data_IF_643949822790
#
_entry.id   IF_643949822790
#
_cell.length_a   1.000
_cell.length_b   1.000
_cell.length_c   1.000
_cell.angle_alpha   90.00
_cell.angle_beta   90.00
_cell.angle_gamma   90.00
#
_symmetry.space_group_name_H-M   'P 1'
#
loop_
_entity.id
_entity.type
_entity.pdbx_description
1 polymer ?
#
# COMPACT_ATOMS: atom_id res chain seq x y z
N UNK A 1 -21.08 29.05 -27.82
CA UNK A 1 -20.95 27.70 -28.51
C UNK A 1 -20.11 26.84 -28.66
N UNK A 2 -20.99 25.95 -27.53
CA UNK A 2 -22.11 25.10 -27.27
C UNK A 2 -21.56 23.72 -27.89
N UNK A 3 -21.02 22.42 -26.78
CA UNK A 3 -21.75 21.30 -27.10
C UNK A 3 -21.48 20.46 -28.23
N UNK A 4 -20.45 19.20 -27.91
CA UNK A 4 -20.59 18.39 -28.29
C UNK A 4 -19.78 17.19 -28.26
N UNK A 5 -19.44 16.83 -27.05
CA UNK A 5 -18.87 15.31 -27.11
C UNK A 5 -18.69 14.95 -25.59
N UNK A 6 -19.96 14.38 -25.19
CA UNK A 6 -19.99 14.01 -23.92
C UNK A 6 -20.34 12.17 -24.36
N UNK A 7 -19.76 11.30 -23.58
CA UNK A 7 -20.16 10.07 -23.49
C UNK A 7 -19.25 8.75 -24.51
N UNK A 8 -17.98 8.69 -23.63
CA UNK A 8 -17.62 7.67 -23.66
C UNK A 8 -17.51 7.01 -22.26
N UNK A 9 -18.25 6.55 -21.59
CA UNK A 9 -18.64 5.28 -20.81
C UNK A 9 -17.32 3.83 -21.12
N UNK A 10 -16.51 4.14 -21.22
CA UNK A 10 -15.44 2.81 -21.79
C UNK A 10 -15.92 1.90 -19.73
N UNK A 11 -16.82 1.34 -19.56
CA UNK A 11 -17.35 0.47 -18.67
C UNK A 11 -15.81 -0.47 -19.33
N UNK A 12 -14.82 -0.89 -18.23
CA UNK A 12 -14.00 -2.12 -18.69
C UNK A 12 -14.38 -3.18 -17.07
N UNK A 13 -15.35 -4.20 -17.56
CA UNK A 13 -15.48 -5.21 -17.12
C UNK A 13 -16.91 -5.95 -17.50
N UNK A 14 -17.48 -5.81 -18.58
CA UNK A 14 -18.78 -7.08 -19.09
C UNK A 14 -18.15 -8.36 -19.99
N UNK A 15 -17.93 -8.93 -19.08
CA UNK A 15 -17.57 -10.01 -19.71
C UNK A 15 -18.29 -11.21 -18.46
N UNK A 16 -19.15 -11.63 -18.72
CA UNK A 16 -19.37 -12.86 -17.49
C UNK A 16 -18.46 -13.44 -17.46
N UNK A 17 -17.26 -13.52 -16.61
CA UNK A 17 -16.73 -14.39 -15.96
C UNK A 17 -18.17 -15.42 -15.43
N UNK A 18 -17.69 -16.64 -16.24
CA UNK A 18 -18.23 -17.75 -15.57
C UNK A 18 -18.10 -18.11 -13.77
N UNK A 19 -19.24 -17.57 -13.30
CA UNK A 19 -18.56 -17.51 -11.64
C UNK A 19 -18.14 -18.64 -10.80
N UNK A 20 -17.26 -18.99 -11.09
CA UNK A 20 -16.32 -19.98 -10.31
C UNK A 20 -16.29 -19.20 -8.81
N UNK A 21 -17.08 -20.29 -8.20
CA UNK A 21 -17.13 -19.87 -6.94
C UNK A 21 -15.85 -19.26 -6.25
N UNK A 22 -15.62 -18.25 -6.50
CA UNK A 22 -14.47 -17.65 -5.11
C UNK A 22 -14.81 -17.55 -3.80
N UNK A 23 -14.60 -18.90 -2.68
CA UNK A 23 -14.78 -18.94 -1.41
C UNK A 23 -13.98 -17.51 -0.71
N UNK A 24 -15.66 -16.88 -0.10
CA UNK A 24 -15.55 -16.36 0.57
C UNK A 24 -14.89 -16.25 1.99
N UNK A 25 -13.42 -15.72 1.95
CA UNK A 25 -12.18 -15.53 3.01
C UNK A 25 -12.98 -15.34 4.38
N UNK A 26 -13.64 -14.58 4.33
CA UNK A 26 -14.76 -13.63 5.80
C UNK A 26 -15.13 -14.55 6.14
N UNK A 27 -15.61 -15.47 5.75
CA UNK A 27 -16.80 -16.86 6.86
C UNK A 27 -15.44 -17.46 7.52
N UNK A 28 -14.42 -17.45 6.95
CA UNK A 28 -13.40 -18.21 7.81
C UNK A 28 -13.24 -17.49 9.02
N UNK A 29 -12.41 -16.17 8.44
CA UNK A 29 -12.01 -15.57 9.74
C UNK A 29 -12.84 -15.26 10.77
N UNK A 30 -14.78 -15.05 10.60
CA UNK A 30 -15.74 -15.22 11.68
C UNK A 30 -15.32 -16.58 12.26
N UNK A 31 -15.45 -17.38 11.92
CA UNK A 31 -15.35 -18.58 12.78
C UNK A 31 -14.22 -18.67 13.27
N UNK A 32 -12.84 -18.08 12.89
CA UNK A 32 -11.72 -18.00 13.63
C UNK A 32 -12.09 -17.04 15.26
N UNK A 33 -12.40 -16.06 14.32
CA UNK A 33 -13.19 -14.96 15.82
C UNK A 33 -13.93 -15.81 16.63
N UNK A 34 -14.98 -16.53 16.38
CA UNK A 34 -15.44 -16.98 17.39
C UNK A 34 -15.25 -18.08 18.27
N UNK A 35 -13.61 -18.30 17.89
CA UNK A 35 -13.14 -19.36 19.13
C UNK A 35 -12.90 -18.14 20.11
N UNK A 36 -12.48 -17.13 20.54
CA UNK A 36 -12.00 -16.00 21.43
C UNK A 36 -13.17 -14.74 20.94
N UNK A 37 -14.08 -14.41 20.57
CA UNK A 37 -14.56 -13.44 20.53
C UNK A 37 -15.94 -13.55 19.91
N UNK A 38 -17.12 -13.79 20.48
CA UNK A 38 -18.33 -14.85 20.29
C UNK A 38 -19.02 -14.03 19.08
N UNK A 39 -19.00 -14.73 17.69
CA UNK A 39 -19.91 -14.46 16.72
C UNK A 39 -21.13 -15.31 16.64
N UNK A 40 -22.39 -14.41 16.11
CA UNK A 40 -23.80 -14.91 16.45
C UNK A 40 -24.27 -14.03 14.71
N UNK A 41 -25.66 -15.24 14.36
CA UNK A 41 -26.25 -14.63 13.77
C UNK A 41 -27.45 -13.85 14.00
N UNK A 42 -27.37 -12.60 13.79
CA UNK A 42 -28.57 -11.63 14.22
C UNK A 42 -29.72 -11.45 13.42
N UNK A 43 -29.93 -12.82 12.18
CA UNK A 43 -30.84 -12.75 11.98
C UNK A 43 -31.03 -14.35 11.28
N UNK A 44 -32.06 -15.20 10.74
CA UNK A 44 -31.74 -15.95 9.74
C UNK A 44 -31.66 -15.95 8.50
N UNK A 45 -30.09 -16.80 8.40
CA UNK A 45 -29.30 -16.78 7.11
C UNK A 45 -29.52 -17.85 6.17
N UNK A 46 -30.14 -17.65 5.02
CA UNK A 46 -30.67 -18.27 4.01
C UNK A 46 -29.77 -18.19 2.71
N UNK A 47 -29.87 -19.24 2.14
CA UNK A 47 -29.11 -19.57 0.84
C UNK A 47 -29.91 -18.39 -0.51
N UNK A 48 -29.34 -18.28 -1.47
CA UNK A 48 -30.58 -17.66 -2.48
C UNK A 48 -32.19 -18.28 -3.15
N UNK A 49 -32.06 -19.29 -2.55
CA UNK A 49 -33.51 -20.00 -2.47
C UNK A 49 -34.48 -20.48 -1.81
N UNK A 50 -34.14 -19.58 -0.67
CA UNK A 50 -34.65 -19.22 0.82
C UNK A 50 -34.71 -20.49 1.66
N UNK A 51 -33.42 -21.61 1.38
CA UNK A 51 -33.19 -22.27 2.48
C UNK A 51 -32.54 -22.08 3.80
N UNK A 52 -33.44 -22.19 4.80
CA UNK A 52 -32.76 -21.77 6.21
C UNK A 52 -31.13 -22.64 6.52
N UNK A 53 -30.42 -22.04 6.66
CA UNK A 53 -28.88 -22.15 6.73
C UNK A 53 -28.23 -22.46 8.28
N UNK A 54 -29.00 -21.01 8.88
CA UNK A 54 -28.31 -20.80 9.96
C UNK A 54 -29.74 -20.29 10.99
N UNK A 55 -29.95 -20.73 11.98
CA UNK A 55 -31.04 -20.04 12.83
C UNK A 55 -30.31 -18.84 13.39
N UNK A 56 -31.34 -17.46 13.43
CA UNK A 56 -31.11 -16.56 14.34
C UNK A 56 -30.49 -17.11 15.82
N UNK A 57 -29.20 -16.14 16.35
CA UNK A 57 -28.67 -16.84 17.68
C UNK A 57 -27.74 -17.86 17.51
N UNK A 58 -27.69 -18.53 16.38
CA UNK A 58 -26.79 -19.53 16.24
C UNK A 58 -25.18 -18.66 16.30
N UNK A 59 -24.18 -19.28 16.97
CA UNK A 59 -22.71 -19.26 16.69
C UNK A 59 -22.20 -19.87 15.77
N UNK A 60 -21.32 -18.64 14.65
CA UNK A 60 -20.58 -18.54 14.01
C UNK A 60 -19.38 -19.97 14.27
N UNK A 61 -19.21 -20.75 13.95
CA UNK A 61 -18.33 -21.67 14.02
C UNK A 61 -17.83 -22.23 12.48
N UNK A 62 -16.59 -23.09 13.07
CA UNK A 62 -16.17 -23.58 11.61
C UNK A 62 -17.29 -24.78 10.79
N UNK A 63 -18.54 -25.81 11.28
CA UNK A 63 -18.85 -25.99 11.26
C UNK A 63 -20.38 -25.18 10.32
N UNK A 64 -20.37 -24.43 10.91
CA UNK A 64 -21.85 -23.47 10.62
C UNK A 64 -21.13 -22.86 8.79
N UNK A 65 -19.50 -22.80 8.79
CA UNK A 65 -18.65 -21.67 8.05
C UNK A 65 -18.87 -22.71 6.55
N UNK A 66 -17.87 -23.44 6.93
CA UNK A 66 -18.44 -25.01 5.96
C UNK A 66 -19.84 -24.98 5.69
N UNK A 67 -20.79 -24.95 6.44
CA UNK A 67 -21.86 -25.02 5.41
C UNK A 67 -22.13 -23.88 4.71
N UNK A 68 -22.09 -22.49 5.34
CA UNK A 68 -22.28 -21.14 4.41
C UNK A 68 -21.99 -21.43 3.09
N UNK A 69 -20.01 -21.77 3.37
CA UNK A 69 -19.24 -21.60 2.34
C UNK A 69 -19.86 -22.10 1.25
N UNK A 70 -20.74 -23.20 1.15
CA UNK A 70 -21.25 -24.48 -0.53
C UNK A 70 -22.45 -23.39 -0.65
N UNK A 71 -23.07 -22.37 -0.26
CA UNK A 71 -24.09 -21.78 -0.66
C UNK A 71 -23.47 -19.97 -1.16
N UNK A 72 -24.58 -19.51 -1.88
CA UNK A 72 -25.10 -18.48 -1.87
C UNK A 72 -25.91 -18.07 -0.96
N UNK A 73 -25.43 -16.69 -0.63
CA UNK A 73 -26.41 -16.10 0.67
C UNK A 73 -27.61 -15.26 0.04
N UNK A 74 -28.82 -15.02 0.36
CA UNK A 74 -29.30 -13.89 -0.15
C UNK A 74 -28.89 -12.52 0.27
N UNK A 75 -27.96 -11.62 1.45
CA UNK A 75 -27.93 -11.27 1.54
C UNK A 75 -26.55 -11.43 2.13
N UNK A 76 -25.62 -10.03 1.99
CA UNK A 76 -24.00 -10.32 2.65
C UNK A 76 -23.80 -10.81 3.81
N UNK A 77 -23.15 -11.73 4.42
CA UNK A 77 -22.97 -12.16 5.64
C UNK A 77 -22.84 -10.81 7.14
N UNK A 78 -21.65 -10.69 6.47
CA UNK A 78 -21.61 -9.20 7.69
C UNK A 78 -22.81 -8.51 8.18
N UNK A 79 -23.93 -8.09 7.03
CA UNK A 79 -25.05 -7.34 7.65
C UNK A 79 -26.02 -8.61 8.88
N UNK A 80 -25.90 -9.99 8.47
CA UNK A 80 -26.80 -10.89 9.30
C UNK A 80 -25.77 -11.41 10.16
N UNK A 81 -24.64 -11.07 10.89
CA UNK A 81 -23.89 -11.64 12.20
C UNK A 81 -23.75 -10.47 13.17
N UNK A 82 -22.66 -10.61 14.15
CA UNK A 82 -22.70 -9.66 15.07
C UNK A 82 -21.44 -10.72 16.19
N UNK A 83 -20.64 -9.32 16.45
CA UNK A 83 -19.75 -9.82 17.84
C UNK A 83 -20.05 -9.23 19.39
N UNK A 84 -19.78 -9.97 19.74
CA UNK A 84 -20.07 -9.66 21.23
C UNK A 84 -19.02 -8.71 21.91
N UNK A 85 -17.76 -8.82 21.19
CA UNK A 85 -16.98 -7.67 21.56
C UNK A 85 -16.70 -6.91 20.45
N UNK A 86 -16.83 -5.54 20.09
CA UNK A 86 -16.43 -5.39 18.83
C UNK A 86 -15.72 -3.85 19.24
N UNK A 87 -14.70 -3.77 18.20
CA UNK A 87 -13.87 -2.06 18.35
C UNK A 87 -15.11 -0.68 18.60
N UNK A 88 -14.61 -0.46 19.37
CA UNK A 88 -15.26 1.27 19.48
C UNK A 88 -14.27 2.31 19.91
N UNK A 89 -14.83 3.52 20.12
CA UNK A 89 -13.38 4.93 19.98
C UNK A 89 -12.76 4.83 20.98
N UNK A 90 -12.91 4.20 22.55
CA UNK A 90 -12.14 4.17 23.69
C UNK A 90 -11.07 2.79 23.36
N UNK A 91 -11.60 1.82 22.22
CA UNK A 91 -10.57 0.90 22.41
C UNK A 91 -9.25 1.17 21.33
N UNK A 92 -10.04 2.30 20.37
CA UNK A 92 -9.12 2.74 19.39
C UNK A 92 -8.23 3.45 20.22
N UNK A 93 -8.81 3.96 20.82
CA UNK A 93 -7.52 5.34 21.78
C UNK A 93 -6.79 4.70 22.79
N UNK A 94 -6.98 3.30 23.56
CA UNK A 94 -6.17 2.67 23.98
C UNK A 94 -4.96 1.75 23.11
N UNK A 95 -5.51 1.45 21.92
CA UNK A 95 -4.98 0.97 21.02
C UNK A 95 -3.63 2.11 20.09
N UNK A 96 -4.16 3.30 19.79
CA UNK A 96 -3.05 3.90 19.26
C UNK A 96 -2.44 5.21 20.76
N UNK A 97 -2.61 4.43 22.04
CA UNK A 97 -1.46 5.34 23.47
C UNK A 97 -0.39 3.81 23.05
N UNK A 98 -0.92 2.86 22.73
CA UNK A 98 0.50 1.75 22.69
C UNK A 98 1.28 1.58 21.64
N UNK A 99 0.36 2.19 20.43
CA UNK A 99 0.83 2.32 18.88
C UNK A 99 2.21 3.13 19.30
N UNK A 100 1.42 4.59 19.77
CA UNK A 100 2.21 5.62 20.12
C UNK A 100 3.39 5.60 21.19
N UNK A 101 3.14 4.77 22.35
CA UNK A 101 4.28 4.35 23.29
C UNK A 101 5.38 3.64 22.61
N UNK A 102 5.00 2.38 21.86
CA UNK A 102 6.47 2.07 20.84
C UNK A 102 6.77 2.59 19.84
N UNK A 103 6.27 3.81 19.10
CA UNK A 103 6.79 4.35 18.35
C UNK A 103 7.05 5.79 18.75
N UNK A 104 7.92 5.73 19.66
CA UNK A 104 8.45 7.15 20.30
C UNK A 104 8.20 8.57 19.09
N UNK A 105 8.45 8.39 18.00
CA UNK A 105 8.67 9.86 16.80
C UNK A 105 6.67 9.79 16.47
N UNK A 106 6.15 8.94 16.66
CA UNK A 106 4.53 9.10 16.25
C UNK A 106 4.24 10.05 17.85
N UNK A 107 4.71 9.54 19.11
CA UNK A 107 4.54 10.36 20.30
C UNK A 107 4.59 12.02 20.34
N UNK A 108 6.16 11.99 19.71
CA UNK A 108 6.50 13.12 19.37
C UNK A 108 6.08 13.99 18.59
N UNK A 109 5.60 13.77 17.48
CA UNK A 109 4.77 14.37 16.35
C UNK A 109 3.88 14.88 17.00
N UNK A 110 2.78 13.98 17.59
CA UNK A 110 1.82 14.40 18.25
C UNK A 110 1.96 16.05 18.99
N UNK A 111 3.12 15.19 20.23
CA UNK A 111 3.17 16.79 21.02
C UNK A 111 3.17 17.79 20.27
N UNK A 112 4.44 18.05 19.63
CA UNK A 112 4.85 18.78 18.44
C UNK A 112 4.34 19.54 17.80
N UNK A 113 3.23 18.88 17.51
CA UNK A 113 2.38 19.59 16.61
C UNK A 113 0.75 19.65 17.38
N UNK A 114 0.50 19.24 18.27
CA UNK A 114 -0.66 19.85 19.05
C UNK A 114 -1.61 19.25 18.72
N UNK A 115 -1.92 17.91 18.31
CA UNK A 115 -2.46 16.99 17.43
C UNK A 115 -3.12 15.79 18.47
N UNK A 116 -2.88 15.68 20.02
CA UNK A 116 -3.45 14.42 20.37
C UNK A 116 -4.58 14.73 20.69
N UNK A 117 -5.08 15.86 20.76
CA UNK A 117 -6.49 16.61 21.52
C UNK A 117 -7.67 16.06 19.93
N UNK A 118 -6.94 16.84 19.38
CA UNK A 118 -8.02 16.66 17.63
C UNK A 118 -7.90 15.48 17.28
N UNK A 119 -6.79 14.62 17.56
CA UNK A 119 -7.12 13.07 16.92
C UNK A 119 -8.16 12.03 17.61
N UNK A 120 -8.02 12.57 19.55
CA UNK A 120 -8.76 12.15 20.04
C UNK A 120 -10.03 12.01 19.62
N UNK A 121 -10.62 13.46 19.46
CA UNK A 121 -11.91 13.62 18.70
C UNK A 121 -12.35 13.18 17.35
N UNK A 122 -11.49 12.12 16.83
CA UNK A 122 -11.90 11.96 15.31
C UNK A 122 -12.11 10.61 16.08
N UNK A 123 -11.58 9.63 17.01
CA UNK A 123 -11.49 8.06 17.72
C UNK A 123 -13.16 8.55 18.14
N UNK A 124 -13.44 8.99 18.56
CA UNK A 124 -14.64 9.08 19.42
C UNK A 124 -16.12 9.55 18.22
N UNK A 125 -16.20 9.07 17.19
CA UNK A 125 -17.49 9.70 16.35
C UNK A 125 -18.17 8.99 16.22
N UNK A 126 -19.71 9.65 16.48
CA UNK A 126 -20.83 9.09 16.70
C UNK A 126 -21.44 8.43 15.38
N UNK A 127 -22.32 7.61 15.34
CA UNK A 127 -22.47 6.37 14.48
C UNK A 127 -22.28 5.97 13.20
N UNK A 128 -21.01 4.89 13.66
CA UNK A 128 -20.23 4.15 12.94
C UNK A 128 -21.20 3.16 12.44
N UNK A 129 -21.30 2.45 11.89
CA UNK A 129 -22.49 1.09 11.60
C UNK A 129 -21.39 0.12 12.32
N UNK A 130 -22.27 -0.62 12.14
CA UNK A 130 -22.09 -1.88 13.10
C UNK A 130 -21.46 -3.38 12.42
N UNK A 131 -21.55 -3.20 10.98
CA UNK A 131 -20.76 -3.55 10.42
C UNK A 131 -19.21 -3.25 10.21
N UNK A 132 -18.78 -2.08 10.42
CA UNK A 132 -17.67 -1.42 10.17
C UNK A 132 -17.00 -1.41 11.40
N UNK A 133 -17.38 -1.64 12.44
CA UNK A 133 -16.89 -2.42 14.05
C UNK A 133 -16.69 -3.42 13.95
N UNK A 134 -17.50 -4.06 12.99
CA UNK A 134 -17.18 -5.57 13.09
C UNK A 134 -15.82 -5.92 12.48
N UNK A 135 -15.75 -5.48 10.95
CA UNK A 135 -14.88 -5.57 10.16
C UNK A 135 -13.56 -5.20 11.02
N UNK A 136 -13.57 -4.02 11.37
CA UNK A 136 -11.87 -3.67 11.71
C UNK A 136 -11.96 -4.64 12.92
N UNK A 137 -12.98 -5.02 13.76
CA UNK A 137 -12.44 -5.86 14.80
C UNK A 137 -11.75 -7.36 14.65
N UNK A 138 -12.59 -7.97 13.17
CA UNK A 138 -12.36 -8.69 12.46
C UNK A 138 -10.28 -8.48 11.47
N UNK A 139 -10.25 -7.45 11.42
CA UNK A 139 -9.29 -7.11 10.97
C UNK A 139 -7.58 -7.40 12.04
N UNK A 140 -8.06 -6.32 13.25
CA UNK A 140 -7.51 -6.84 14.44
C UNK A 140 -6.82 -8.03 15.08
N UNK A 141 -8.15 -9.03 14.75
CA UNK A 141 -8.04 -10.41 15.32
C UNK A 141 -6.84 -11.12 13.99
N UNK A 142 -7.11 -10.87 13.16
CA UNK A 142 -7.16 -12.20 11.90
C UNK A 142 -5.81 -11.51 11.18
N UNK A 143 -5.64 -10.08 10.95
CA UNK A 143 -5.00 -9.60 10.38
C UNK A 143 -4.05 -8.10 11.46
N UNK A 144 -3.44 -8.37 12.20
CA UNK A 144 -3.26 -7.15 13.25
C UNK A 144 -2.39 -6.72 12.45
N UNK A 145 -1.06 -6.62 11.46
CA UNK A 145 -0.41 -5.74 11.01
C UNK A 145 -1.03 -4.95 10.00
N UNK A 146 -1.97 -5.38 9.61
CA UNK A 146 -2.93 -4.21 8.84
C UNK A 146 -3.71 -3.41 9.35
N UNK A 147 -4.20 -4.12 10.49
CA UNK A 147 -5.40 -3.68 11.58
C UNK A 147 -4.62 -1.88 12.09
N UNK A 148 -2.84 -2.17 12.55
CA UNK A 148 -2.02 -1.55 12.96
C UNK A 148 -1.28 -0.47 12.21
N UNK A 149 -1.64 -0.96 11.02
CA UNK A 149 -1.39 0.17 9.88
C UNK A 149 -2.29 0.94 8.98
N UNK A 150 -3.98 0.29 9.19
CA UNK A 150 -4.67 1.20 8.88
C UNK A 150 -4.59 2.33 10.54
N UNK A 151 -4.36 2.35 11.57
CA UNK A 151 -4.62 2.86 12.68
C UNK A 151 -3.70 4.11 12.63
N UNK A 152 -2.04 3.81 12.29
CA UNK A 152 -1.36 4.92 11.74
C UNK A 152 -1.61 5.53 10.78
N UNK A 153 -2.22 4.80 9.97
CA UNK A 153 -2.81 5.66 8.63
C UNK A 153 -3.71 6.56 8.63
N UNK A 154 -4.64 6.44 9.44
CA UNK A 154 -5.47 7.07 9.96
C UNK A 154 -5.24 8.18 10.50
N UNK A 155 -4.09 8.27 11.35
CA UNK A 155 -3.47 9.22 12.23
C UNK A 155 -2.70 10.19 11.40
N UNK A 156 -1.70 9.46 10.34
CA UNK A 156 -1.34 10.79 9.74
C UNK A 156 -1.70 10.83 8.38
N UNK A 157 -2.61 10.17 7.91
CA UNK A 157 -3.44 10.94 7.10
C UNK A 157 -4.68 12.38 7.54
N UNK A 158 -5.02 12.07 8.85
CA UNK A 158 -5.91 13.19 9.05
C UNK A 158 -4.78 14.12 9.51
N UNK A 159 -3.41 13.99 10.25
CA UNK A 159 -2.35 14.83 10.62
C UNK A 159 -1.68 15.69 9.17
N UNK A 160 -2.01 15.04 7.83
CA UNK A 160 -1.68 15.87 6.64
C UNK A 160 -2.25 16.80 6.44
N UNK A 161 -4.05 16.04 6.25
CA UNK A 161 -5.14 16.91 6.06
C UNK A 161 -5.04 18.25 6.69
N UNK A 162 -4.86 18.53 8.06
CA UNK A 162 -4.80 19.84 8.69
C UNK A 162 -3.81 20.38 8.40
N UNK A 163 -2.40 19.64 8.41
CA UNK A 163 -1.31 20.46 7.82
C UNK A 163 -1.90 21.50 6.58
N UNK A 164 -2.25 20.68 5.55
CA UNK A 164 -2.69 21.39 4.42
C UNK A 164 -4.39 22.03 4.74
N UNK A 165 -4.37 22.27 6.30
CA UNK A 165 -5.61 23.42 6.38
C UNK A 165 -6.78 23.06 5.71
N UNK A 166 -7.44 21.60 5.61
CA UNK A 166 -8.54 21.07 4.88
C UNK A 166 -9.48 21.30 5.35
N UNK A 167 -11.16 21.48 5.28
CA UNK A 167 -11.78 21.33 6.55
C UNK A 167 -12.26 19.90 7.40
N UNK A 168 -12.80 20.18 8.43
CA UNK A 168 -13.28 19.06 9.50
C UNK A 168 -13.78 18.02 8.65
N UNK A 169 -14.67 17.75 7.96
CA UNK A 169 -14.64 16.85 7.20
C UNK A 169 -13.92 16.09 6.11
N UNK A 170 -13.22 16.66 5.81
CA UNK A 170 -11.99 15.72 4.87
C UNK A 170 -11.11 15.38 5.65
N UNK A 171 -10.76 16.04 6.95
CA UNK A 171 -9.61 15.39 7.97
C UNK A 171 -10.22 14.18 8.73
N UNK A 172 -11.50 14.45 8.69
CA UNK A 172 -12.55 13.30 9.41
C UNK A 172 -12.59 12.33 8.13
N UNK A 173 -12.54 12.46 6.78
CA UNK A 173 -12.61 11.64 5.64
C UNK A 173 -10.92 11.12 5.27
N UNK A 174 -10.14 11.62 5.87
CA UNK A 174 -8.73 11.17 6.17
C UNK A 174 -8.55 10.17 7.02
N UNK A 175 -9.03 10.45 8.03
CA UNK A 175 -8.94 9.34 9.14
C UNK A 175 -9.39 7.88 8.23
N UNK A 176 -11.03 7.92 8.46
CA UNK A 176 -11.63 6.96 8.09
C UNK A 176 -11.13 6.15 6.89
N UNK A 177 -10.63 6.91 5.74
CA UNK A 177 -10.02 6.67 4.69
C UNK A 177 -8.76 5.36 5.17
N UNK A 178 -8.11 6.31 5.90
CA UNK A 178 -6.58 5.11 6.16
C UNK A 178 -7.04 4.85 7.06
N UNK A 179 -8.03 4.26 7.85
CA UNK A 179 -8.56 3.16 8.79
C UNK A 179 -8.59 2.09 8.15
N UNK A 180 -9.51 2.55 7.03
CA UNK A 180 -10.30 1.47 6.72
C UNK A 180 -10.06 1.38 5.35
N UNK A 181 -8.94 1.18 4.29
CA UNK A 181 -8.30 1.33 3.36
C UNK A 181 -8.06 -0.23 2.72
N UNK A 182 -7.46 -1.11 4.05
CA UNK A 182 -7.41 -2.71 3.90
C UNK A 182 -8.50 -3.86 3.98
N UNK A 183 -9.57 -3.14 4.86
CA UNK A 183 -10.46 -3.56 4.55
C UNK A 183 -10.73 -5.10 3.86
N UNK A 184 -10.41 -4.90 2.27
CA UNK A 184 -10.86 -6.08 1.35
C UNK A 184 -9.91 -6.87 1.88
N UNK A 185 -8.97 -6.85 2.28
CA UNK A 185 -7.68 -8.15 2.72
C UNK A 185 -8.64 -9.22 3.40
N UNK A 186 -9.83 -8.95 4.24
CA UNK A 186 -11.00 -9.61 4.52
C UNK A 186 -11.09 -10.76 3.66
N UNK A 187 -11.33 -10.47 2.19
CA UNK A 187 -11.94 -11.42 1.61
C UNK A 187 -10.96 -11.96 0.41
N UNK A 188 -9.61 -12.08 0.61
CA UNK A 188 -8.82 -12.38 0.13
C UNK A 188 -8.48 -13.60 0.76
N UNK A 189 -7.78 -14.33 0.37
CA UNK A 189 -7.02 -15.64 0.59
C UNK A 189 -5.49 -15.72 1.97
N UNK A 190 -5.62 -15.76 2.71
CA UNK A 190 -4.77 -15.67 3.80
C UNK A 190 -3.49 -16.01 3.54
N UNK A 191 -3.07 -17.17 2.95
CA UNK A 191 -2.42 -17.68 2.10
C UNK A 191 -1.49 -16.55 0.66
N UNK A 192 -2.01 -15.64 0.47
CA UNK A 192 -1.62 -14.95 -0.48
C UNK A 192 -1.82 -14.05 0.28
N UNK A 193 -1.80 -13.29 1.16
CA UNK A 193 -2.29 -12.18 1.93
C UNK A 193 -0.70 -12.14 2.52
N UNK A 194 -0.25 -13.04 3.22
CA UNK A 194 0.99 -13.36 3.80
C UNK A 194 2.07 -14.25 3.07
N UNK A 195 2.09 -14.35 1.65
CA UNK A 195 3.20 -14.95 0.54
C UNK A 195 4.59 -14.08 0.94
N UNK A 196 5.35 -14.67 1.18
CA UNK A 196 6.86 -14.34 1.15
C UNK A 196 7.22 -14.15 -0.43
N UNK A 197 8.12 -13.66 -0.55
CA UNK A 197 8.90 -13.76 -2.09
C UNK A 197 8.03 -13.42 -3.09
N UNK A 198 8.11 -14.08 -4.37
CA UNK A 198 7.73 -13.70 -5.68
C UNK A 198 6.00 -13.69 -5.53
N UNK A 199 5.39 -13.23 -6.08
CA UNK A 199 4.06 -12.79 -6.10
C UNK A 199 3.72 -13.67 -8.00
N UNK A 200 3.03 -13.98 -7.61
CA UNK A 200 2.57 -14.90 -9.54
C UNK A 200 1.88 -13.69 -9.33
N UNK A 201 1.70 -13.45 -11.34
CA UNK A 201 0.69 -12.57 -11.62
C UNK A 201 -1.19 -12.74 -11.02
N UNK A 202 -1.43 -13.95 -10.89
CA UNK A 202 -2.92 -14.20 -10.32
C UNK A 202 -2.76 -13.63 -8.50
N UNK A 203 -1.65 -14.30 -7.96
CA UNK A 203 -1.22 -13.50 -6.72
C UNK A 203 -1.93 -12.25 -6.67
N UNK A 204 -0.91 -11.34 -7.40
CA UNK A 204 -1.08 -9.89 -7.84
C UNK A 204 -2.04 -9.13 -8.07
N UNK A 205 -2.85 -10.19 -8.71
CA UNK A 205 -4.65 -9.20 -9.42
C UNK A 205 -5.50 -10.04 -8.04
N UNK A 206 -5.21 -10.85 -7.21
CA UNK A 206 -5.75 -11.36 -5.94
C UNK A 206 -5.77 -10.11 -5.09
N UNK A 207 -4.40 -10.00 -4.76
CA UNK A 207 -4.01 -8.68 -3.93
C UNK A 207 -4.13 -7.47 -4.30
N UNK A 208 -4.40 -7.09 -5.28
CA UNK A 208 -4.88 -5.70 -6.18
C UNK A 208 -6.39 -5.55 -5.85
N UNK A 209 -6.85 -6.54 -5.81
CA UNK A 209 -8.85 -6.71 -5.41
C UNK A 209 -9.00 -5.71 -4.44
N UNK A 210 -7.97 -6.11 -3.85
CA UNK A 210 -8.64 -5.35 -2.16
C UNK A 210 -9.21 -4.35 -2.06
N UNK A 211 -8.65 -3.71 -3.10
CA UNK A 211 -9.36 -1.74 -3.00
C UNK A 211 -10.72 -1.59 -3.68
N UNK A 212 -10.92 -2.88 -4.63
CA UNK A 212 -12.53 -3.19 -5.25
C UNK A 212 -13.24 -3.35 -4.59
N UNK A 213 -12.96 -4.62 -3.76
CA UNK A 213 -13.80 -5.12 -2.54
C UNK A 213 -13.97 -4.23 -1.19
N UNK A 214 -13.38 -3.36 -0.36
CA UNK A 214 -13.38 -2.73 0.47
C UNK A 214 -14.31 -1.29 -0.54
N UNK A 215 -13.84 -0.56 -1.80
CA UNK A 215 -15.05 -0.21 -2.42
C UNK A 215 -16.31 -0.17 -1.97
N UNK A 216 -16.54 -1.64 -2.81
CA UNK A 216 -18.08 -2.15 -2.60
C UNK A 216 -18.73 -1.96 -1.06
N UNK A 217 -18.06 -2.77 -0.09
CA UNK A 217 -18.40 -2.39 0.44
C UNK A 217 -18.60 -1.58 1.27
N UNK A 218 -17.61 -0.11 1.52
CA UNK A 218 -17.55 0.92 2.43
C UNK A 218 -18.94 2.01 1.01
N UNK A 219 -18.99 1.67 -0.01
CA UNK A 219 -20.25 2.53 -0.89
C UNK A 219 -21.73 2.09 -0.49
N UNK A 220 -21.98 0.87 0.20
CA UNK A 220 -22.84 0.77 0.80
C UNK A 220 -23.09 1.10 2.32
N UNK A 221 -22.41 1.65 2.72
CA UNK A 221 -22.41 2.52 4.09
C UNK A 221 -22.67 3.90 4.20
N UNK A 222 -24.51 3.83 4.88
CA UNK A 222 -24.72 5.39 4.87
C UNK A 222 -23.72 6.06 5.75
N UNK A 223 -23.22 5.79 6.73
CA UNK A 223 -21.76 6.48 7.74
C UNK A 223 -20.89 7.08 6.95
N UNK A 224 -20.28 6.21 5.64
CA UNK A 224 -18.85 6.50 4.56
C UNK A 224 -19.39 7.49 3.68
N UNK A 225 -18.59 8.24 3.53
CA UNK A 225 -18.66 9.53 2.50
C UNK A 225 -18.33 9.05 1.18
N UNK A 226 -18.35 9.96 -0.25
CA UNK A 226 -18.01 9.42 -1.17
C UNK A 226 -16.56 9.65 -1.32
N UNK A 227 -15.92 10.26 -0.41
CA UNK A 227 -14.87 10.91 0.10
C UNK A 227 -13.84 9.84 0.34
N UNK A 228 -14.12 9.14 1.41
CA UNK A 228 -13.61 8.14 2.06
C UNK A 228 -13.40 6.91 1.29
N UNK A 229 -14.84 6.72 0.55
CA UNK A 229 -14.62 5.10 -0.79
C UNK A 229 -13.55 5.66 -1.81
N UNK A 230 -13.33 6.91 -2.20
CA UNK A 230 -13.07 7.50 -3.42
C UNK A 230 -11.15 7.07 -2.96
N UNK A 231 -11.08 7.89 -1.99
CA UNK A 231 -9.35 7.50 -1.40
C UNK A 231 -9.25 6.25 -1.38
N UNK A 232 -10.28 5.02 -1.01
CA UNK A 232 -9.87 4.11 -0.85
C UNK A 232 -9.44 3.65 -1.54
N UNK A 233 -10.82 3.32 -2.93
CA UNK A 233 -10.33 2.89 -4.22
C UNK A 233 -9.04 3.13 -4.57
N UNK A 234 -8.64 4.71 -4.77
CA UNK A 234 -7.60 5.22 -5.32
C UNK A 234 -6.53 5.24 -4.60
N UNK A 235 -6.53 4.00 -3.25
CA UNK A 235 -4.49 4.49 -2.52
C UNK A 235 -3.38 4.03 -3.14
N UNK A 236 -3.62 3.20 -3.78
CA UNK A 236 -2.32 2.77 -4.62
C UNK A 236 -2.01 3.43 -6.07
N UNK A 237 -3.47 4.26 -6.45
CA UNK A 237 -2.79 5.05 -7.53
C UNK A 237 -2.27 6.36 -7.22
N UNK A 238 -1.17 6.53 -8.15
CA UNK A 238 -0.17 7.74 -7.97
C UNK A 238 -0.05 8.56 -9.34
N UNK A 239 0.52 9.85 -8.68
CA UNK A 239 0.16 10.63 -9.61
C UNK A 239 0.93 11.39 -10.97
N UNK A 240 2.36 10.29 -10.89
CA UNK A 240 2.53 9.79 -12.29
C UNK A 240 1.78 8.97 -12.98
N UNK A 241 0.52 8.49 -12.67
CA UNK A 241 -0.04 7.75 -13.13
C UNK A 241 0.46 5.89 -13.40
N UNK A 242 1.35 5.39 -12.31
CA UNK A 242 2.29 4.18 -12.33
C UNK A 242 1.20 3.60 -11.52
N UNK A 243 0.44 3.97 -10.79
CA UNK A 243 -0.73 3.20 -9.79
C UNK A 243 -1.44 2.22 -10.31
N UNK A 244 -2.88 1.78 -9.39
CA UNK A 244 -3.23 0.73 -9.76
C UNK A 244 -4.79 1.23 -8.75
N UNK A 245 -5.88 0.59 -9.35
CA UNK A 245 -6.36 -0.61 -10.01
C UNK A 245 -6.51 0.25 -11.60
N UNK A 246 -6.89 1.59 -11.69
CA UNK A 246 -7.24 2.18 -12.93
C UNK A 246 -6.07 2.99 -13.71
N UNK A 247 -4.96 3.17 -12.97
CA UNK A 247 -4.02 4.40 -13.63
C UNK A 247 -5.15 5.45 -13.75
N UNK A 248 -4.93 5.92 -12.58
CA UNK A 248 -5.93 7.38 -12.97
C UNK A 248 -4.40 8.26 -12.58
N UNK A 249 -4.50 9.70 -12.65
CA UNK A 249 -3.63 10.06 -12.64
C UNK A 249 -3.36 12.03 -12.10
N UNK A 250 -2.32 12.42 -11.97
CA UNK A 250 -2.62 14.01 -12.26
C UNK A 250 -4.02 14.26 -11.47
N UNK A 251 -4.41 15.89 -11.52
CA UNK A 251 -5.65 16.33 -10.87
C UNK A 251 -6.90 15.35 -11.43
N UNK A 252 -7.06 14.02 -11.90
CA UNK A 252 -8.23 13.09 -11.79
C UNK A 252 -7.69 12.49 -10.48
N UNK A 253 -6.92 12.68 -9.74
CA UNK A 253 -6.60 11.96 -8.08
C UNK A 253 -7.33 12.44 -7.29
N UNK A 254 -8.12 12.43 -6.69
CA UNK A 254 -8.47 13.17 -5.48
C UNK A 254 -7.35 14.02 -4.32
N UNK A 255 -7.69 15.05 -4.14
CA UNK A 255 -6.64 15.31 -3.14
C UNK A 255 -6.26 14.30 -1.65
N UNK A 256 -7.70 13.63 -1.34
CA UNK A 256 -7.65 12.38 -0.40
C UNK A 256 -6.72 11.26 -0.50
N UNK A 257 -7.25 10.50 -1.87
CA UNK A 257 -6.31 9.67 -2.43
C UNK A 257 -4.97 10.21 -2.43
N UNK A 258 -4.58 11.43 -2.86
CA UNK A 258 -2.75 11.35 -2.78
C UNK A 258 -2.95 11.53 -1.66
N UNK A 259 -3.36 11.62 -0.84
CA UNK A 259 -3.10 12.50 0.91
C UNK A 259 -2.92 10.42 1.30
N UNK A 260 -3.70 9.74 1.43
CA UNK A 260 -3.86 8.49 1.30
C UNK A 260 -2.87 7.50 0.76
N UNK A 261 -2.43 7.53 -0.47
CA UNK A 261 -1.42 6.98 -1.23
C UNK A 261 0.32 7.44 -0.78
N UNK A 262 0.48 8.78 -0.08
CA UNK A 262 1.79 9.16 0.51
C UNK A 262 1.86 8.40 2.00
N UNK A 263 0.55 8.35 2.61
CA UNK A 263 0.43 7.34 3.93
C UNK A 263 0.76 6.03 3.87
N UNK A 264 -0.13 5.83 2.84
CA UNK A 264 0.04 3.71 2.41
C UNK A 264 1.57 3.33 2.49
N UNK A 265 2.55 4.63 1.69
CA UNK A 265 3.93 4.42 0.86
C UNK A 265 4.45 4.31 2.26
N UNK A 266 4.67 5.68 3.30
CA UNK A 266 5.37 5.69 4.50
C UNK A 266 4.81 4.72 5.75
N UNK A 267 3.88 4.07 5.78
CA UNK A 267 3.36 2.93 6.39
C UNK A 267 3.99 1.50 5.96
N UNK A 268 4.41 1.58 4.73
CA UNK A 268 5.01 0.25 4.55
C UNK A 268 6.65 0.13 4.34
N UNK A 269 6.93 1.98 4.21
CA UNK A 269 8.35 2.14 4.52
C UNK A 269 8.59 1.34 6.52
N UNK A 270 7.70 1.94 6.89
CA UNK A 270 7.85 1.49 8.50
C UNK A 270 7.67 0.50 8.96
N UNK A 271 6.48 -0.38 8.44
CA UNK A 271 6.79 -1.87 9.02
C UNK A 271 8.22 -2.65 8.22
N UNK A 272 8.33 -2.41 7.04
CA UNK A 272 9.11 -3.40 6.01
C UNK A 272 10.91 -2.86 6.49
N UNK A 273 10.80 -1.48 6.77
CA UNK A 273 12.51 -1.61 7.17
C UNK A 273 12.46 -0.76 8.38
N UNK A 274 12.00 0.38 8.94
CA UNK A 274 12.01 1.40 10.50
C UNK A 274 11.75 0.60 11.28
N UNK A 275 10.72 -0.20 11.64
CA UNK A 275 10.66 -0.68 13.21
C UNK A 275 11.32 -2.03 13.45
N UNK A 276 12.18 -2.64 12.47
CA UNK A 276 13.40 -3.54 12.63
C UNK A 276 14.28 -2.63 13.40
N UNK A 277 14.95 -1.44 12.60
CA UNK A 277 16.45 -0.97 12.48
C UNK A 277 15.87 0.36 13.99
N UNK A 278 14.82 0.55 14.53
CA UNK A 278 14.76 1.77 15.18
C UNK A 278 14.64 3.11 14.28
N UNK A 279 14.69 2.86 12.76
CA UNK A 279 14.19 4.23 12.64
C UNK A 279 13.08 5.05 12.24
N UNK A 280 12.85 6.46 12.60
CA UNK A 280 11.52 7.11 12.40
C UNK A 280 11.47 7.66 11.14
N UNK A 281 10.12 8.58 11.34
CA UNK A 281 9.61 8.97 10.24
C UNK A 281 10.15 9.90 9.41
N UNK A 282 11.39 10.99 9.93
CA UNK A 282 12.19 11.83 9.48
C UNK A 282 13.73 10.70 8.34
N UNK A 283 13.33 9.60 8.63
CA UNK A 283 14.31 8.46 7.47
C UNK A 283 13.52 8.76 6.35
N UNK A 284 12.60 8.72 6.47
CA UNK A 284 11.70 8.96 5.12
C UNK A 284 12.05 9.61 4.06
N UNK A 285 12.93 10.89 4.81
CA UNK A 285 13.22 12.19 4.00
C UNK A 285 13.90 11.45 2.32
N UNK A 286 14.74 11.26 2.10
CA UNK A 286 15.33 10.64 1.58
C UNK A 286 14.43 10.07 0.47
N UNK A 287 13.90 9.40 1.31
CA UNK A 287 12.90 8.42 -0.29
C UNK A 287 12.06 9.94 -0.35
N UNK A 288 11.07 10.57 0.01
CA UNK A 288 10.18 11.48 -0.06
C UNK A 288 11.21 12.51 -1.45
N UNK A 289 12.31 12.82 -1.36
CA UNK A 289 12.91 13.46 -2.22
C UNK A 289 13.30 12.49 -3.58
N UNK A 290 13.49 11.28 -3.33
CA UNK A 290 13.85 10.57 -4.42
C UNK A 290 12.55 10.41 -5.73
N UNK A 291 11.42 10.02 -5.01
CA UNK A 291 10.09 10.16 -5.61
C UNK A 291 9.09 11.31 -5.90
N UNK A 292 10.23 12.50 -6.29
CA UNK A 292 9.22 13.65 -6.83
C UNK A 292 8.16 13.28 -7.66
N UNK A 293 6.61 13.73 -7.88
CA UNK A 293 6.15 13.19 -8.75
C UNK A 293 5.28 11.87 -8.50
N UNK A 294 5.33 11.32 -7.81
CA UNK A 294 4.49 10.08 -7.05
C UNK A 294 3.59 10.63 -6.43
N UNK A 295 3.22 11.15 -5.83
CA UNK A 295 2.22 12.20 -5.32
C UNK A 295 2.23 13.51 -5.44
N UNK A 296 1.03 13.98 -5.26
CA UNK A 296 1.11 15.89 -5.59
C UNK A 296 2.29 16.88 -4.52
N UNK A 297 2.54 17.63 -5.29
CA UNK A 297 3.44 18.86 -4.44
C UNK A 297 2.49 19.37 -3.02
N UNK A 298 1.37 19.34 -2.83
CA UNK A 298 1.03 20.00 -1.74
C UNK A 298 0.90 18.72 -0.68
N UNK A 299 1.43 17.60 -1.03
CA UNK A 299 1.05 16.65 -0.03
C UNK A 299 2.74 16.76 0.63
N UNK A 300 3.59 16.22 -0.54
CA UNK A 300 4.70 16.67 -0.31
C UNK A 300 5.38 17.55 1.10
N UNK A 301 4.82 18.94 0.33
CA UNK A 301 5.33 19.92 1.07
C UNK A 301 4.65 19.91 2.45
N UNK A 302 3.23 19.22 2.80
CA UNK A 302 2.76 18.98 3.81
C UNK A 302 3.67 17.95 4.79
N UNK A 303 4.35 16.91 3.91
CA UNK A 303 4.70 15.99 4.90
C UNK A 303 6.31 16.53 5.19
N UNK A 304 7.28 17.18 4.82
CA UNK A 304 8.40 18.20 5.14
C UNK A 304 7.90 18.80 6.01
N UNK A 305 6.81 19.98 5.82
CA UNK A 305 6.88 20.80 7.06
C UNK A 305 5.70 19.89 8.72
N UNK A 306 5.49 18.66 8.37
CA UNK A 306 5.32 18.01 9.59
C UNK A 306 6.56 17.66 9.93
N UNK A 307 7.53 16.76 9.35
CA UNK A 307 8.72 16.48 9.48
C UNK A 307 9.57 17.57 10.40
N UNK A 308 9.84 18.80 9.61
CA UNK A 308 10.09 20.03 10.22
C UNK A 308 9.91 20.47 11.66
N UNK A 309 8.61 20.49 11.52
CA UNK A 309 7.93 20.84 12.76
C UNK A 309 8.16 19.96 14.39
N UNK A 310 8.17 18.41 13.88
CA UNK A 310 8.41 17.48 14.55
C UNK A 310 9.56 17.53 15.81
N UNK A 311 10.89 18.16 14.83
CA UNK A 311 11.76 18.86 15.44
C UNK A 311 12.52 17.20 15.47
N UNK A 312 12.09 15.90 14.65
CA UNK A 312 12.59 14.68 14.66
C UNK A 312 14.08 14.60 13.80
N UNK A 313 15.03 14.28 14.38
CA UNK A 313 16.53 13.96 13.57
C UNK A 313 16.62 12.50 12.84
N UNK A 314 17.12 12.51 11.87
CA UNK A 314 17.32 11.19 11.35
C UNK A 314 18.06 10.30 12.44
N UNK A 315 17.92 9.05 11.82
CA UNK A 315 18.50 7.74 13.42
C UNK A 315 20.09 7.64 12.29
N UNK A 316 20.84 7.27 12.66
CA UNK A 316 21.91 6.74 11.94
C UNK A 316 22.07 5.15 12.23
N UNK A 317 22.45 4.55 11.44
CA UNK A 317 22.85 3.00 11.76
C UNK A 317 23.26 2.99 13.12
N UNK A 318 23.47 1.41 13.18
CA UNK A 318 24.35 0.89 14.39
C UNK A 318 25.53 1.32 13.83
N UNK A 319 27.04 1.44 14.60
CA UNK A 319 28.29 1.58 14.70
C UNK A 319 28.49 0.21 14.28
N UNK A 320 28.45 -1.06 14.98
CA UNK A 320 28.50 -2.16 15.24
C UNK A 320 27.62 -2.91 13.66
N UNK A 321 27.10 -2.60 13.07
CA UNK A 321 26.09 -2.64 12.22
C UNK A 321 27.05 -2.12 10.81
N UNK A 322 27.47 -0.58 10.83
CA UNK A 322 27.87 -0.25 9.73
C UNK A 322 28.96 -0.60 8.55
N UNK A 323 29.52 -1.72 8.71
CA UNK A 323 30.64 -2.53 8.14
C UNK A 323 29.44 -3.53 7.07
N UNK A 324 28.58 -3.79 7.85
CA UNK A 324 27.56 -5.07 7.10
C UNK A 324 26.44 -4.08 6.65
N UNK A 325 26.25 -3.05 6.61
CA UNK A 325 25.45 -1.71 5.93
C UNK A 325 26.37 -1.59 4.60
N UNK A 326 27.47 -1.14 5.11
CA UNK A 326 28.40 -0.35 3.79
C UNK A 326 28.64 -1.56 2.68
N UNK A 327 28.89 -2.78 3.11
CA UNK A 327 29.19 -3.94 1.93
C UNK A 327 27.62 -3.86 1.19
N UNK A 328 26.40 -4.46 2.02
CA UNK A 328 25.64 -4.36 1.23
C UNK A 328 24.95 -3.17 0.21
N UNK A 329 25.60 -1.94 0.97
CA UNK A 329 25.02 -0.93 -0.45
C UNK A 329 25.72 -0.83 -1.58
N UNK A 330 27.12 -1.41 -1.75
CA UNK A 330 28.08 -2.01 -2.21
C UNK A 330 27.62 -2.54 -3.06
N UNK A 331 26.88 -3.34 -2.79
CA UNK A 331 26.26 -4.74 -3.62
C UNK A 331 25.45 -4.26 -4.66
N UNK A 332 24.16 -3.33 -3.94
CA UNK A 332 23.39 -2.52 -4.58
C UNK A 332 24.12 -1.24 -5.61
N UNK A 333 24.77 -0.77 -5.11
CA UNK A 333 25.64 0.12 -5.96
C UNK A 333 26.12 -0.17 -7.36
N UNK A 334 26.55 -1.42 -7.36
CA UNK A 334 27.21 -2.52 -8.23
C UNK A 334 26.49 -2.47 -9.06
N UNK A 335 24.72 -3.17 -8.74
CA UNK A 335 23.84 -3.51 -9.35
C UNK A 335 23.39 -2.15 -10.52
N UNK A 336 23.39 -1.47 -9.39
CA UNK A 336 22.49 -0.11 -10.31
C UNK A 336 23.39 0.45 -11.53
N UNK A 337 24.75 0.06 -11.49
CA UNK A 337 25.85 0.78 -12.38
C UNK A 337 25.42 -0.87 -13.57
N UNK A 338 24.93 -1.80 -13.25
CA UNK A 338 24.90 -2.87 -13.90
C UNK A 338 23.39 -2.31 -14.92
N UNK A 339 22.54 -2.29 -14.13
CA UNK A 339 21.44 -2.02 -14.67
C UNK A 339 21.05 -0.81 -15.27
N UNK A 340 22.24 -0.01 -15.17
CA UNK A 340 21.67 1.13 -16.25
C UNK A 340 21.56 0.92 -17.79
N UNK A 341 22.65 0.37 -18.21
CA UNK A 341 22.58 0.40 -19.79
C UNK A 341 21.54 -0.56 -20.38
N UNK A 342 20.70 -1.31 -19.47
CA UNK A 342 19.26 -2.36 -19.59
C UNK A 342 18.41 -1.09 -19.47
N UNK A 343 18.05 -0.41 -18.75
CA UNK A 343 16.90 0.77 -18.47
C UNK A 343 17.57 1.35 -19.88
N UNK A 344 18.73 1.97 -20.22
CA UNK A 344 18.38 2.93 -21.40
C UNK A 344 18.30 2.44 -23.13
N UNK A 345 18.18 1.37 -22.56
CA UNK A 345 18.07 0.56 -24.29
C UNK A 345 16.42 -0.16 -23.75
N UNK A 346 15.93 -0.41 -22.63
CA UNK A 346 14.65 -0.83 -22.68
C UNK A 346 13.94 0.22 -22.80
N UNK A 347 13.65 1.24 -22.69
CA UNK A 347 13.52 2.96 -22.61
C UNK A 347 13.55 3.35 -24.05
N UNK A 348 14.31 3.15 -24.82
CA UNK A 348 14.59 3.38 -25.99
C UNK A 348 13.98 2.81 -26.82
N UNK A 349 13.85 1.23 -26.50
CA UNK A 349 13.14 -0.08 -27.44
C UNK A 349 11.38 0.11 -27.16
N UNK A 350 11.04 0.80 -26.15
CA UNK A 350 9.70 1.07 -25.93
C UNK A 350 9.09 2.47 -27.21
N UNK A 351 10.09 3.11 -27.29
CA UNK A 351 9.77 4.72 -28.23
C UNK A 351 9.57 4.24 -29.68
N UNK A 352 10.70 3.02 -30.35
CA UNK A 352 10.60 2.16 -31.62
C UNK A 352 9.62 1.38 -31.40
N UNK A 353 8.62 1.31 -30.77
CA UNK A 353 7.03 0.69 -30.83
C UNK A 353 6.09 1.56 -31.32
N UNK A 354 5.53 0.91 -32.82
CA UNK A 354 5.11 2.11 -33.36
C UNK A 354 3.27 2.27 -32.42
N UNK A 355 2.81 1.53 -31.88
CA UNK A 355 1.57 1.60 -31.16
C UNK A 355 2.35 0.70 -29.61
N UNK A 356 1.75 1.32 -28.34
CA UNK A 356 2.07 0.37 -27.40
C UNK A 356 0.25 0.26 -26.80
N UNK A 357 -0.07 -0.91 -26.32
CA UNK A 357 -1.10 -0.73 -25.35
C UNK A 357 -0.78 -0.56 -23.53
N UNK A 358 -2.05 -0.76 -22.92
CA UNK A 358 -1.42 0.15 -21.80
C UNK A 358 -0.19 -0.43 -20.92
N UNK A 359 -0.30 -1.87 -20.91
CA UNK A 359 1.13 -2.76 -19.96
C UNK A 359 2.02 -1.20 -20.86
N UNK A 360 2.62 -1.73 -22.38
CA UNK A 360 3.76 -1.42 -22.96
C UNK A 360 4.00 0.65 -22.42
N UNK A 361 2.82 1.41 -22.39
CA UNK A 361 2.77 2.58 -22.20
C UNK A 361 3.10 2.93 -20.60
N UNK A 362 2.83 1.84 -19.48
CA UNK A 362 2.99 1.71 -18.45
C UNK A 362 4.38 1.15 -17.95
N UNK A 363 4.77 0.55 -18.76
CA UNK A 363 6.75 0.16 -18.93
C UNK A 363 7.53 1.53 -19.02
N UNK A 364 7.17 2.15 -20.27
CA UNK A 364 7.92 3.52 -20.78
C UNK A 364 8.21 4.29 -19.65
N UNK A 365 6.71 4.73 -19.10
CA UNK A 365 6.56 5.34 -18.13
C UNK A 365 7.73 5.43 -16.52
N UNK A 366 7.57 3.61 -16.38
CA UNK A 366 8.03 3.61 -14.96
C UNK A 366 9.49 3.46 -15.37
N UNK A 367 10.00 2.73 -16.67
CA UNK A 367 11.49 2.72 -16.86
C UNK A 367 12.42 4.22 -16.86
N UNK A 368 11.65 5.34 -17.58
CA UNK A 368 12.04 6.54 -18.09
C UNK A 368 11.77 7.45 -16.56
N UNK A 369 11.00 7.11 -15.53
CA UNK A 369 11.31 7.63 -14.12
C UNK A 369 12.14 6.97 -13.40
N UNK A 370 12.90 6.06 -13.45
CA UNK A 370 13.32 4.97 -12.81
C UNK A 370 14.73 5.22 -13.42
N UNK A 371 15.05 5.46 -14.86
CA UNK A 371 16.10 5.91 -15.19
C UNK A 371 16.76 7.46 -14.48
N UNK A 372 15.36 8.37 -15.03
CA UNK A 372 16.08 9.59 -14.52
C UNK A 372 16.25 10.07 -12.59
N UNK A 373 15.65 8.90 -11.76
CA UNK A 373 15.88 8.96 -10.59
C UNK A 373 17.37 8.60 -10.13
N UNK A 374 17.61 7.31 -10.70
CA UNK A 374 19.51 7.16 -10.56
C UNK A 374 20.12 8.10 -11.40
N UNK A 375 20.06 8.56 -12.48
CA UNK A 375 20.56 9.46 -12.79
C UNK A 375 20.82 10.88 -12.07
N UNK A 376 19.88 11.00 -11.74
CA UNK A 376 19.81 12.57 -10.61
C UNK A 376 19.96 12.20 -9.16
N UNK A 377 19.98 11.00 -8.65
CA UNK A 377 20.75 10.40 -7.64
C UNK A 377 22.27 10.22 -7.06
N UNK A 378 22.83 10.30 -8.59
CA UNK A 378 24.08 10.11 -8.34
C UNK A 378 25.13 8.37 -7.97
N UNK A 379 23.85 7.93 -7.58
CA UNK A 379 23.99 6.38 -7.33
C UNK A 379 24.91 5.32 -8.13
N UNK A 380 25.51 5.86 -8.91
CA UNK A 380 25.68 5.31 -10.39
C UNK A 380 27.32 5.69 -10.69
N UNK A 381 27.67 6.29 -9.95
CA UNK A 381 29.09 6.97 -9.45
C UNK A 381 30.11 5.70 -8.93
N UNK A 382 31.18 5.80 -9.49
CA UNK A 382 32.58 4.80 -8.91
C UNK A 382 33.14 5.23 -7.63
N UNK A 383 32.76 6.19 -7.29
CA UNK A 383 33.22 7.17 -6.00
C UNK A 383 32.69 6.79 -5.05
N UNK A 384 31.22 6.49 -4.77
CA UNK A 384 30.71 6.09 -3.71
C UNK A 384 30.73 4.56 -3.62
N UNK A 385 31.10 3.67 -4.13
CA UNK A 385 31.44 2.55 -4.34
C UNK A 385 32.90 2.51 -3.70
N UNK A 386 33.62 3.19 -3.85
CA UNK A 386 35.32 3.30 -2.78
C UNK A 386 35.04 3.73 -1.70
N UNK A 387 33.95 5.06 -2.16
CA UNK A 387 34.09 5.64 -0.61
C UNK A 387 33.05 4.49 0.69
N UNK A 388 32.38 3.77 -0.04
CA UNK A 388 31.76 2.97 1.27
C UNK A 388 32.45 1.58 1.29
N UNK A 389 33.38 1.13 0.43
CA UNK A 389 34.47 -0.03 0.23
C UNK A 389 35.13 0.87 1.94
N UNK A 390 35.67 1.76 1.47
CA UNK A 390 36.54 2.73 2.71
C UNK A 390 35.51 2.81 4.38
N UNK A 391 34.51 3.22 4.15
CA UNK A 391 33.98 2.25 5.16
C UNK A 391 33.81 1.55 5.80
N UNK A 392 33.38 0.29 5.23
CA UNK A 392 33.44 -0.80 5.32
C UNK A 392 35.28 -1.55 6.00
N UNK A 393 35.47 -0.98 5.53
CA UNK A 393 37.02 -1.41 6.33
C UNK A 393 37.66 -0.29 7.99
N UNK A 394 36.82 0.70 7.75
CA UNK A 394 37.31 1.62 8.26
C UNK A 394 36.01 2.35 9.24
N UNK A 395 35.10 1.64 9.70
CA UNK A 395 33.82 1.95 10.34
C UNK A 395 34.09 3.27 11.51
N UNK A 396 33.80 4.52 10.82
CA UNK A 396 33.86 5.58 11.44
C UNK A 396 32.02 6.40 11.61
N UNK A 397 31.66 6.87 13.22
CA UNK A 397 30.55 7.44 13.33
C UNK A 397 30.20 8.58 12.58
N UNK A 398 30.88 9.24 12.17
CA UNK A 398 30.44 10.42 10.83
C UNK A 398 29.82 9.77 9.76
N UNK A 399 30.01 9.06 9.32
CA UNK A 399 29.20 7.62 7.72
C UNK A 399 28.05 7.19 8.40
N UNK A 400 27.75 6.91 10.04
CA UNK A 400 27.16 6.49 10.28
C UNK A 400 25.03 7.06 9.26
N UNK A 401 25.06 8.34 9.29
CA UNK A 401 24.13 8.94 8.76
C UNK A 401 23.87 8.80 7.03
N UNK A 402 25.34 9.16 6.76
CA UNK A 402 25.69 9.05 4.98
C UNK A 402 24.93 7.51 4.38
N UNK A 403 25.68 6.54 5.10
CA UNK A 403 25.85 5.32 4.91
C UNK A 403 23.85 5.16 4.82
N UNK A 404 23.33 5.65 6.24
CA UNK A 404 21.80 4.87 6.21
C UNK A 404 21.19 6.10 5.19
N UNK A 405 21.33 6.83 4.65
CA UNK A 405 20.93 7.86 3.76
C UNK A 405 20.91 7.13 2.74
N UNK A 406 22.48 6.79 1.98
CA UNK A 406 22.19 6.31 0.53
C UNK A 406 21.90 4.72 0.74
N UNK A 407 21.82 4.00 1.59
CA UNK A 407 21.45 2.38 1.96
C UNK A 407 19.60 2.36 1.33
N UNK A 408 19.17 3.56 2.16
CA UNK A 408 17.46 3.81 1.72
C UNK A 408 16.93 4.23 0.51
N UNK A 409 18.26 5.19 -0.14
CA UNK A 409 17.95 5.34 -1.49
C UNK A 409 18.05 4.20 -2.68
N UNK A 410 19.72 3.08 -2.46
CA UNK A 410 19.64 2.56 -3.35
C UNK A 410 18.67 1.33 -3.06
N UNK A 411 17.97 1.25 -1.72
CA UNK A 411 16.95 0.39 -1.22
C UNK A 411 15.40 0.38 -2.26
N UNK A 412 15.27 1.76 -2.51
CA UNK A 412 14.23 2.53 -3.09
C UNK A 412 14.43 1.70 -4.36
N UNK A 413 15.58 2.60 -4.88
CA UNK A 413 15.78 2.66 -6.42
C UNK A 413 15.85 0.79 -7.07
N UNK A 414 16.53 -0.51 -6.11
CA UNK A 414 16.49 -1.37 -6.43
C UNK A 414 14.67 -2.25 -6.29
N UNK A 415 13.63 -1.62 -5.32
CA UNK A 415 12.12 -1.82 -5.38
C UNK A 415 11.84 -1.33 -6.49
N UNK A 416 12.01 -0.03 -6.80
CA UNK A 416 11.55 0.71 -8.56
C UNK A 416 11.59 -0.25 -9.86
N UNK A 417 13.00 -0.33 -9.60
CA UNK A 417 13.55 -1.60 -10.69
C UNK A 417 13.00 -3.06 -10.65
N UNK A 418 12.12 -3.52 -9.53
CA UNK A 418 11.39 -4.91 -9.94
C UNK A 418 10.25 -4.25 -9.96
N UNK A 419 9.72 -2.94 -10.03
CA UNK A 419 8.44 -2.26 -10.75
C UNK A 419 8.85 -2.62 -12.34
N UNK A 420 9.91 -1.75 -12.47
CA UNK A 420 9.80 -2.10 -14.39
C UNK A 420 9.84 -3.66 -14.60
N UNK A 421 10.69 -4.23 -14.12
CA UNK A 421 10.89 -5.60 -14.28
C UNK A 421 9.91 -6.07 -14.74
N UNK A 422 8.55 -6.24 -13.48
CA UNK A 422 6.97 -6.84 -13.55
C UNK A 422 6.25 -5.78 -15.10
N UNK A 423 6.46 -4.63 -15.09
CA UNK A 423 5.66 -4.14 -16.15
C UNK A 423 6.17 -4.27 -17.61
N UNK A 424 7.55 -4.99 -17.54
CA UNK A 424 7.88 -4.74 -18.89
C UNK A 424 7.76 -6.38 -19.33
N UNK A 425 7.52 -7.52 -17.92
CA UNK A 425 7.71 -8.77 -18.01
C UNK A 425 5.77 -8.91 -18.57
N UNK A 426 5.14 -8.50 -17.84
CA UNK A 426 3.42 -8.37 -18.44
C UNK A 426 3.28 -8.00 -19.57
N UNK A 427 4.37 -7.19 -20.08
CA UNK A 427 3.71 -6.55 -21.45
C UNK A 427 4.78 -7.20 -22.60
N UNK A 428 5.67 -7.70 -22.35
CA UNK A 428 6.31 -8.95 -23.13
C UNK A 428 5.78 -10.39 -23.26
N UNK A 429 4.59 -10.56 -22.28
CA UNK A 429 4.09 -12.02 -22.20
C UNK A 429 2.81 -11.56 -23.27
N UNK A 430 2.14 -10.18 -22.86
CA UNK A 430 1.05 -9.88 -23.78
C UNK A 430 0.95 -9.63 -25.26
N UNK A 431 1.76 -9.46 -25.19
CA UNK A 431 2.07 -8.91 -27.13
C UNK A 431 2.93 -10.50 -27.75
N UNK A 432 3.74 -10.67 -27.49
CA UNK A 432 4.66 -12.02 -27.18
C UNK A 432 5.51 -12.08 -28.30
N UNK A 433 6.41 -12.91 -28.78
CA UNK A 433 7.90 -12.41 -29.32
C UNK A 433 7.38 -12.11 -30.85
N UNK A 434 6.25 -11.34 -31.36
CA UNK A 434 5.94 -11.14 -32.99
C UNK A 434 6.76 -10.44 -33.35
N UNK A 435 7.60 -9.65 -33.08
CA UNK A 435 8.47 -8.54 -34.09
C UNK A 435 9.89 -8.54 -32.95
N UNK A 436 11.07 -8.07 -33.87
CA UNK A 436 12.52 -8.35 -33.17
C UNK A 436 12.90 -7.00 -32.62
N UNK A 437 11.83 -6.06 -32.23
CA UNK A 437 12.03 -5.16 -31.02
C UNK A 437 10.98 -5.83 -29.69
N UNK A 438 10.56 -6.43 -30.05
CA UNK A 438 9.45 -7.21 -28.80
C UNK A 438 10.81 -8.19 -28.38
N UNK A 439 11.27 -9.18 -29.65
CA UNK A 439 11.77 -10.18 -28.64
C UNK A 439 13.33 -9.49 -28.05
N UNK A 440 13.77 -8.66 -28.40
CA UNK A 440 15.21 -7.39 -27.63
C UNK A 440 14.34 -7.02 -26.54
N UNK A 441 13.26 -6.31 -26.29
CA UNK A 441 12.60 -5.80 -25.01
C UNK A 441 12.79 -7.47 -23.88
N UNK A 442 12.47 -8.13 -24.60
CA UNK A 442 11.82 -9.54 -23.69
C UNK A 442 13.34 -10.12 -23.34
N UNK A 443 14.37 -9.58 -24.21
CA UNK A 443 15.69 -10.23 -23.91
C UNK A 443 16.47 -9.58 -22.70
N UNK A 444 16.12 -7.96 -22.78
CA UNK A 444 16.39 -7.02 -21.99
C UNK A 444 16.25 -7.12 -20.46
N UNK A 445 14.47 -7.64 -20.26
CA UNK A 445 13.52 -7.95 -19.65
C UNK A 445 14.47 -8.91 -18.78
N UNK A 446 14.84 -10.07 -19.34
CA UNK A 446 15.33 -11.84 -18.87
C UNK A 446 16.98 -11.20 -18.33
N UNK A 447 17.26 -10.08 -18.58
CA UNK A 447 19.16 -9.34 -18.30
C UNK A 447 18.60 -8.87 -16.96
N UNK A 448 17.70 -7.94 -17.15
CA UNK A 448 17.20 -7.02 -15.66
C UNK A 448 16.97 -7.90 -14.90
N UNK A 449 16.17 -9.04 -14.75
CA UNK A 449 15.11 -10.11 -13.86
C UNK A 449 16.47 -10.58 -13.03
N UNK A 450 17.97 -11.25 -13.91
CA UNK A 450 18.96 -11.63 -13.05
C UNK A 450 19.78 -11.02 -12.66
N UNK A 451 19.61 -9.81 -12.86
CA UNK A 451 20.78 -8.63 -12.11
C UNK A 451 19.84 -8.25 -11.16
N UNK A 452 18.92 -8.44 -10.72
CA UNK A 452 17.96 -8.17 -9.31
C UNK A 452 17.73 -9.27 -8.51
N UNK A 453 17.94 -10.44 -9.44
CA UNK A 453 17.50 -11.15 -8.45
C UNK A 453 19.11 -12.01 -7.50
N UNK A 454 20.06 -11.47 -7.69
CA UNK A 454 21.29 -11.31 -7.13
C UNK A 454 21.62 -10.21 -6.07
N UNK A 455 20.68 -9.62 -5.70
CA UNK A 455 20.61 -9.09 -4.53
C UNK A 455 19.08 -9.41 -3.63
N UNK A 456 18.20 -10.31 -3.82
CA UNK A 456 17.67 -11.00 -3.15
C UNK A 456 18.10 -12.15 -2.14
N UNK A 457 20.01 -12.01 -2.22
CA UNK A 457 20.18 -13.37 -1.46
C UNK A 457 20.86 -12.79 0.08
#
# INVERSE_FOLDING_TARGET
>A
MEDALVDAHCNPLKTPLESTFQPDHYVEYLAKVNETNEVQATEDICNNRGVLLVKTGSRIDRAVADKILQHKLIKPLEEQVALNNQINGDKLAVDFSLLSRRFTDVARINRMLNFEADFKALLHFPAVSSCLCQKVTVLKERLPEHYEGGLFGGWLGALLAREMRMPSDLIRAAFFAGLTRDLGFLHIDPAIVYKKGTLSAEDWRAIMSHVLVADLFLSNLSCVTQEVVTAVAEHHERFDGTGYPTGRSGNRLSILSNIIGLVDTLQALRMKQFSRRGRNLMDARPYLQLNVGKHSEPVYEAMMQILKKSGLQMTGCDRDELAIVAARLQDRLVTLQKVLPVLEKLTRLTHELPSLNKQGRLTTVVATNVLNMIQRSGLDQDELIDWSRGVENDPQESAMEEINEMELLANELIWQLNSVYRTCREFCDEQGATTPVMVHMGTQCKVLGRLLSANDR
#
